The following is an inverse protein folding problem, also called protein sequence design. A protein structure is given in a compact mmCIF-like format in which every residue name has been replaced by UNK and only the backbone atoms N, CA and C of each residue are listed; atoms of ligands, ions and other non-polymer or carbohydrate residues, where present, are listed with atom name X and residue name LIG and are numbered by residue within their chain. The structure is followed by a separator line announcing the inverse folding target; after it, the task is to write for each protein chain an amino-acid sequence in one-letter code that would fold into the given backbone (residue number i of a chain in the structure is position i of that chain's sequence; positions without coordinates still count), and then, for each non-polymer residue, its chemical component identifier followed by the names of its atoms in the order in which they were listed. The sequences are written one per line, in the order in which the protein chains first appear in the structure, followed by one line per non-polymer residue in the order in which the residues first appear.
data_IF_908399076056
#
_entry.id   IF_908399076056
#
_cell.length_a   1.000
_cell.length_b   1.000
_cell.length_c   1.000
_cell.angle_alpha   90.00
_cell.angle_beta   90.00
_cell.angle_gamma   90.00
#
_symmetry.space_group_name_H-M   'P 1'
#
loop_
_entity.id
_entity.type
_entity.pdbx_description
1 polymer ?
#
# COMPACT_ATOMS: atom_id res chain seq x y z
N UNK A 1 -1.49 3.93 5.37
CA UNK A 1 -1.36 2.52 5.65
C UNK A 1 -2.69 1.88 5.94
N UNK A 2 -3.20 1.15 4.98
CA UNK A 2 -4.49 0.51 5.11
C UNK A 2 -4.35 -0.81 5.84
N UNK A 3 -5.11 -0.96 6.88
CA UNK A 3 -5.05 -2.13 7.69
C UNK A 3 -6.36 -2.88 7.65
N UNK A 4 -6.25 -4.14 7.43
CA UNK A 4 -7.38 -5.04 7.43
C UNK A 4 -7.13 -6.03 8.54
N UNK A 5 -7.56 -5.66 9.72
CA UNK A 5 -7.32 -6.47 10.88
C UNK A 5 -5.89 -6.28 11.32
N UNK A 6 -5.08 -7.30 11.14
CA UNK A 6 -3.67 -7.20 11.43
C UNK A 6 -2.89 -7.05 10.15
N UNK A 7 -3.57 -7.17 9.04
CA UNK A 7 -2.93 -7.08 7.75
C UNK A 7 -2.87 -5.65 7.25
N UNK A 8 -1.78 -5.00 7.51
CA UNK A 8 -1.57 -3.66 7.03
C UNK A 8 -0.70 -3.73 5.81
N UNK A 9 -1.10 -3.01 4.78
CA UNK A 9 -0.36 -3.02 3.55
C UNK A 9 0.95 -2.25 3.72
N UNK A 10 2.09 -2.96 3.55
CA UNK A 10 3.40 -2.37 3.72
C UNK A 10 3.62 -1.19 2.80
N UNK A 11 4.20 -0.19 3.38
CA UNK A 11 4.43 1.10 2.77
C UNK A 11 5.37 0.95 1.57
N UNK A 12 6.18 -0.08 1.61
CA UNK A 12 7.11 -0.33 0.55
C UNK A 12 6.70 -1.47 -0.36
N UNK A 13 5.42 -1.59 -0.65
CA UNK A 13 4.97 -2.63 -1.58
C UNK A 13 4.80 -2.02 -3.00
N UNK A 14 4.96 -0.73 -3.09
CA UNK A 14 4.61 0.03 -4.29
C UNK A 14 5.38 -0.39 -5.54
N UNK A 15 6.67 -0.63 -5.43
CA UNK A 15 7.46 -1.01 -6.60
C UNK A 15 7.24 -2.48 -6.96
N UNK A 16 6.69 -3.22 -6.03
CA UNK A 16 6.36 -4.62 -6.23
C UNK A 16 4.97 -4.74 -6.84
N UNK A 17 4.22 -3.65 -6.78
CA UNK A 17 2.90 -3.61 -7.35
C UNK A 17 2.92 -2.87 -8.70
N UNK A 18 1.93 -3.09 -9.54
CA UNK A 18 1.77 -2.38 -10.80
C UNK A 18 1.04 -1.02 -10.59
N UNK A 19 1.10 -0.10 -11.59
CA UNK A 19 0.58 1.28 -11.51
C UNK A 19 -0.75 1.47 -10.76
N UNK A 20 -1.79 0.72 -11.13
CA UNK A 20 -3.12 0.92 -10.57
C UNK A 20 -3.17 0.57 -9.07
N UNK A 21 -2.30 -0.29 -8.65
CA UNK A 21 -2.26 -0.68 -7.27
C UNK A 21 -1.30 0.21 -6.50
N UNK A 22 -0.41 0.87 -7.24
CA UNK A 22 0.52 1.82 -6.66
C UNK A 22 -0.21 3.06 -6.22
N UNK A 23 -1.29 3.37 -6.93
CA UNK A 23 -2.16 4.51 -6.60
C UNK A 23 -2.68 4.41 -5.17
N UNK A 24 -2.96 3.20 -4.75
CA UNK A 24 -3.47 2.96 -3.40
C UNK A 24 -2.32 2.80 -2.46
N UNK A 25 -1.22 2.29 -3.00
CA UNK A 25 0.00 2.09 -2.25
C UNK A 25 0.62 3.43 -1.89
N UNK A 26 0.28 4.46 -2.67
CA UNK A 26 0.72 5.81 -2.37
C UNK A 26 0.10 6.26 -1.06
N UNK A 27 -1.20 5.99 -0.94
CA UNK A 27 -1.91 6.31 0.29
C UNK A 27 -1.53 5.32 1.38
N UNK A 28 -1.04 4.16 1.00
CA UNK A 28 -0.53 3.19 1.95
C UNK A 28 0.75 3.71 2.57
N UNK A 29 1.57 4.35 1.75
CA UNK A 29 2.83 4.91 2.20
C UNK A 29 2.59 6.06 3.19
N UNK A 30 1.57 6.85 2.91
CA UNK A 30 1.26 8.05 3.70
C UNK A 30 0.18 7.80 4.75
N UNK A 31 -0.33 6.60 4.81
CA UNK A 31 -1.34 6.24 5.80
C UNK A 31 -1.16 4.81 6.24
#
# INVERSE_FOLDING_TARGET
GFCWGDLCVPYGTCSQLPPWLQDMCAAASFD
#
